data_IF_664841920647
#
_entry.id   IF_664841920647
#
_cell.length_a   1.000
_cell.length_b   1.000
_cell.length_c   1.000
_cell.angle_alpha   90.00
_cell.angle_beta   90.00
_cell.angle_gamma   90.00
#
_symmetry.space_group_name_H-M   'P 1'
#
loop_
_entity.id
_entity.type
_entity.pdbx_description
1 polymer ?
#
# COMPACT_ATOMS: atom_id res chain seq x y z
N UNK A 1 -79.95 -1.67 -76.56
CA UNK A 1 -79.21 -0.47 -78.05
C UNK A 1 -78.46 0.34 -77.45
N UNK A 2 -76.99 0.35 -77.24
CA UNK A 2 -76.12 0.99 -76.66
C UNK A 2 -76.12 2.47 -77.60
N UNK A 3 -75.89 3.08 -77.55
CA UNK A 3 -74.44 4.11 -76.89
C UNK A 3 -74.42 5.10 -76.21
N UNK A 4 -73.01 5.28 -74.82
CA UNK A 4 -71.92 5.34 -74.81
C UNK A 4 -71.62 7.14 -75.62
N UNK A 5 -71.03 7.77 -74.35
CA UNK A 5 -69.81 8.78 -73.95
C UNK A 5 -69.86 9.32 -73.06
N UNK A 6 -68.74 9.30 -72.03
CA UNK A 6 -67.20 9.34 -71.93
C UNK A 6 -67.22 11.20 -71.74
N UNK A 7 -66.91 11.86 -70.25
CA UNK A 7 -65.58 12.47 -69.79
C UNK A 7 -65.97 12.32 -68.44
N UNK A 8 -64.62 11.76 -67.58
CA UNK A 8 -63.26 12.55 -67.53
C UNK A 8 -62.97 13.32 -66.37
N UNK A 9 -61.95 12.96 -65.43
CA UNK A 9 -61.19 14.32 -64.33
C UNK A 9 -61.86 13.11 -63.42
N UNK A 10 -61.00 13.35 -62.39
CA UNK A 10 -59.19 13.44 -61.94
C UNK A 10 -58.79 12.89 -60.94
N UNK A 11 -58.03 12.18 -60.69
CA UNK A 11 -57.11 11.69 -59.35
C UNK A 11 -55.99 12.76 -58.48
N UNK A 12 -57.04 13.06 -57.56
CA UNK A 12 -56.03 14.12 -56.58
C UNK A 12 -55.30 12.88 -55.98
N UNK A 13 -54.11 13.05 -56.16
CA UNK A 13 -52.54 12.31 -55.50
C UNK A 13 -52.44 12.94 -53.96
N UNK A 14 -52.97 12.50 -52.81
CA UNK A 14 -52.79 13.43 -51.23
C UNK A 14 -51.43 12.16 -51.36
N UNK A 15 -50.03 13.49 -51.00
CA UNK A 15 -48.90 13.29 -50.30
C UNK A 15 -48.90 13.60 -49.20
N UNK A 16 -49.45 12.56 -48.40
CA UNK A 16 -48.51 12.35 -46.66
C UNK A 16 -47.09 12.64 -46.76
N UNK A 17 -46.85 13.44 -46.04
CA UNK A 17 -45.97 14.31 -45.23
C UNK A 17 -45.70 14.07 -44.31
N UNK A 18 -45.33 12.66 -44.00
CA UNK A 18 -44.50 12.39 -42.68
C UNK A 18 -43.37 13.05 -42.30
N UNK A 19 -43.00 13.25 -40.90
CA UNK A 19 -42.13 13.82 -40.62
C UNK A 19 -41.32 12.82 -39.94
N UNK A 20 -40.70 12.28 -40.14
CA UNK A 20 -39.45 11.58 -40.17
C UNK A 20 -38.82 11.77 -38.81
N UNK A 21 -38.95 11.52 -37.06
CA UNK A 21 -38.06 12.04 -36.30
C UNK A 21 -36.61 11.14 -36.64
N UNK A 22 -35.50 11.74 -37.13
CA UNK A 22 -34.39 11.28 -37.22
C UNK A 22 -33.66 10.99 -36.03
N UNK A 23 -33.95 9.79 -35.52
CA UNK A 23 -33.63 9.12 -34.38
C UNK A 23 -31.67 8.54 -34.69
N UNK A 24 -30.98 8.91 -34.45
CA UNK A 24 -29.47 8.53 -34.52
C UNK A 24 -29.20 6.82 -34.53
N UNK A 25 -28.51 6.36 -35.65
CA UNK A 25 -28.48 4.64 -35.34
C UNK A 25 -27.58 4.84 -34.40
N UNK A 26 -26.58 5.64 -33.20
CA UNK A 26 -25.89 5.38 -32.02
C UNK A 26 -26.62 5.02 -31.42
N UNK A 27 -27.77 5.72 -30.85
CA UNK A 27 -28.46 5.09 -29.77
C UNK A 27 -29.15 4.39 -29.75
N UNK A 28 -29.47 3.46 -30.80
CA UNK A 28 -30.42 1.86 -31.03
C UNK A 28 -29.09 0.89 -30.27
N UNK A 29 -27.68 1.14 -30.59
CA UNK A 29 -26.65 0.56 -30.69
C UNK A 29 -26.49 0.03 -28.82
N UNK A 30 -26.75 1.55 -28.15
CA UNK A 30 -26.41 1.33 -26.74
C UNK A 30 -27.55 1.09 -26.01
N UNK A 31 -28.44 0.80 -26.75
CA UNK A 31 -29.73 0.38 -26.13
C UNK A 31 -30.17 -1.54 -26.00
N UNK A 32 -29.49 -1.88 -26.57
CA UNK A 32 -29.38 -3.54 -26.99
C UNK A 32 -28.01 -4.21 -26.61
N UNK A 33 -27.00 -3.34 -26.12
CA UNK A 33 -25.81 -3.64 -25.31
C UNK A 33 -26.34 -3.60 -24.05
N UNK A 34 -27.17 -2.46 -23.62
CA UNK A 34 -27.22 -2.29 -22.07
C UNK A 34 -28.23 -3.53 -21.69
N UNK A 35 -28.94 -4.49 -22.04
CA UNK A 35 -29.75 -5.30 -21.93
C UNK A 35 -29.30 -6.49 -21.66
N UNK A 36 -27.92 -6.88 -21.68
CA UNK A 36 -26.96 -8.13 -21.49
C UNK A 36 -25.73 -7.85 -20.50
N UNK A 37 -25.69 -6.99 -19.22
CA UNK A 37 -24.84 -6.53 -18.34
C UNK A 37 -25.86 -7.00 -17.48
N UNK A 38 -26.61 -8.57 -17.06
CA UNK A 38 -27.00 -8.38 -15.82
C UNK A 38 -25.37 -8.37 -14.92
N UNK A 39 -25.90 -7.62 -13.43
CA UNK A 39 -25.07 -7.58 -12.44
C UNK A 39 -24.28 -8.95 -12.29
N UNK A 40 -23.33 -9.22 -12.77
CA UNK A 40 -21.94 -10.55 -11.98
C UNK A 40 -21.62 -9.89 -10.91
N UNK A 41 -22.71 -9.83 -9.89
CA UNK A 41 -22.37 -9.85 -8.67
C UNK A 41 -21.48 -10.57 -8.48
N UNK A 42 -20.28 -10.80 -7.33
CA UNK A 42 -19.52 -11.59 -7.20
C UNK A 42 -19.85 -12.88 -6.90
N UNK A 43 -20.70 -13.73 -7.66
CA UNK A 43 -20.63 -15.54 -7.38
C UNK A 43 -18.92 -15.42 -7.86
N UNK A 44 -18.10 -16.27 -6.74
CA UNK A 44 -16.98 -16.89 -6.52
C UNK A 44 -15.50 -16.25 -7.17
N UNK A 45 -15.76 -14.85 -7.56
CA UNK A 45 -13.99 -14.52 -7.37
C UNK A 45 -13.55 -14.97 -5.72
N UNK A 46 -12.59 -15.77 -6.09
CA UNK A 46 -11.92 -16.25 -5.24
C UNK A 46 -11.31 -15.05 -4.32
N UNK A 47 -12.03 -15.31 -2.70
CA UNK A 47 -11.70 -13.51 -2.08
C UNK A 47 -10.25 -13.56 -1.95
N UNK A 48 -9.56 -12.97 -2.42
CA UNK A 48 -8.38 -12.34 -2.17
C UNK A 48 -7.65 -13.15 -1.45
N UNK A 49 -7.98 -12.48 0.34
CA UNK A 49 -7.83 -13.21 1.19
C UNK A 49 -7.44 -14.01 1.64
N UNK A 50 -8.43 -15.26 1.37
CA UNK A 50 -8.42 -16.38 1.18
C UNK A 50 -7.26 -17.38 0.96
N UNK A 51 -6.75 -17.11 -0.49
CA UNK A 51 -5.44 -17.32 -0.90
C UNK A 51 -4.44 -17.05 -0.37
N UNK A 52 -4.52 -15.86 0.71
CA UNK A 52 -3.04 -15.79 1.39
C UNK A 52 -3.18 -16.45 3.03
N UNK A 53 -4.65 -17.00 3.59
CA UNK A 53 -4.33 -18.15 4.29
C UNK A 53 -5.43 -17.12 5.49
N UNK A 54 -5.79 -15.76 5.13
CA UNK A 54 -6.41 -15.37 5.80
C UNK A 54 -7.89 -15.90 6.06
N UNK A 55 -8.45 -14.98 7.50
CA UNK A 55 -10.13 -15.85 7.72
C UNK A 55 -10.83 -14.93 6.89
N UNK A 56 -10.89 -13.49 7.39
CA UNK A 56 -11.68 -12.28 6.93
C UNK A 56 -10.44 -11.60 6.35
N UNK A 57 -10.88 -10.44 5.70
CA UNK A 57 -10.25 -9.73 5.07
C UNK A 57 -9.88 -8.57 6.19
N UNK A 58 -8.34 -7.80 6.21
CA UNK A 58 -8.33 -7.10 7.39
C UNK A 58 -9.05 -5.44 6.74
N UNK A 59 -9.52 -5.15 8.10
CA UNK A 59 -10.28 -3.34 8.03
C UNK A 59 -9.27 -2.50 7.15
N UNK A 60 -9.54 -1.80 6.84
CA UNK A 60 -9.07 -0.69 6.19
C UNK A 60 -8.48 0.44 7.48
N UNK A 61 -6.97 1.06 7.35
CA UNK A 61 -6.67 1.33 8.14
C UNK A 61 -7.54 3.30 8.41
N UNK A 62 -7.67 3.49 10.12
CA UNK A 62 -8.32 4.58 10.34
C UNK A 62 -7.67 5.37 9.54
N UNK A 63 -8.37 6.77 8.81
CA UNK A 63 -7.74 8.11 8.72
C UNK A 63 -6.79 8.61 10.10
N UNK A 64 -5.63 8.71 9.81
CA UNK A 64 -5.23 9.26 11.30
C UNK A 64 -6.12 10.34 12.13
N UNK A 65 -5.80 10.31 12.87
CA UNK A 65 -6.26 11.87 14.12
C UNK A 65 -5.35 12.89 13.75
N UNK A 66 -5.08 13.70 12.57
CA UNK A 66 -3.75 14.47 12.65
C UNK A 66 -2.46 14.29 13.33
N UNK A 67 -2.11 13.49 12.47
CA UNK A 67 -0.47 12.73 13.13
C UNK A 67 0.25 13.77 14.12
N UNK A 68 0.38 13.34 15.75
CA UNK A 68 1.41 14.53 15.90
C UNK A 68 2.40 14.16 15.37
N UNK A 69 2.54 15.46 15.31
CA UNK A 69 4.57 15.07 14.34
C UNK A 69 5.07 14.72 15.42
N UNK A 70 5.70 13.81 15.02
CA UNK A 70 7.35 13.06 15.80
C UNK A 70 8.21 14.27 16.24
N UNK A 71 7.96 14.55 17.15
CA UNK A 71 8.17 15.61 17.76
C UNK A 71 10.10 15.90 17.73
N UNK A 72 10.57 16.71 16.94
CA UNK A 72 11.96 16.43 17.06
C UNK A 72 12.46 17.49 18.29
N UNK A 73 13.42 16.71 18.79
CA UNK A 73 13.72 16.32 20.12
C UNK A 73 14.30 17.71 20.42
N UNK A 74 13.96 18.47 22.19
CA UNK A 74 14.52 19.70 21.92
C UNK A 74 15.77 19.91 21.91
N UNK A 75 16.78 19.39 21.31
CA UNK A 75 17.88 19.14 20.41
C UNK A 75 18.06 19.29 18.89
N UNK A 76 16.74 19.63 18.15
CA UNK A 76 16.42 19.90 17.09
C UNK A 76 17.20 18.16 16.30
N UNK A 77 17.51 16.79 17.49
CA UNK A 77 17.78 15.80 16.40
C UNK A 77 16.71 14.95 16.25
N UNK A 78 16.03 14.19 14.55
CA UNK A 78 15.26 13.50 14.62
C UNK A 78 15.13 12.60 15.82
N UNK A 79 13.38 12.14 16.00
CA UNK A 79 13.15 11.00 17.19
C UNK A 79 13.36 9.84 16.30
N UNK A 80 13.46 8.64 17.56
CA UNK A 80 14.03 7.77 17.39
C UNK A 80 12.58 6.68 17.77
N UNK A 81 11.68 6.26 16.57
CA UNK A 81 10.96 5.62 17.13
C UNK A 81 10.92 3.94 16.51
N UNK A 82 10.37 3.29 17.64
CA UNK A 82 10.29 1.67 17.99
C UNK A 82 8.48 1.67 17.33
N UNK A 83 8.07 2.80 17.87
CA UNK A 83 6.26 2.76 18.20
C UNK A 83 6.22 3.78 17.51
N UNK A 84 4.92 3.99 17.08
CA UNK A 84 4.16 4.90 16.86
C UNK A 84 2.78 5.63 18.00
N UNK A 85 3.22 6.69 18.52
CA UNK A 85 1.75 6.87 19.83
C UNK A 85 0.69 7.27 18.98
N UNK A 86 -0.43 6.13 18.53
CA UNK A 86 -1.34 6.38 18.77
C UNK A 86 -2.69 5.46 19.47
N UNK A 87 -3.97 6.42 19.32
CA UNK A 87 -4.53 5.34 19.72
C UNK A 87 -5.56 4.47 18.81
N UNK A 88 -5.00 4.73 17.24
CA UNK A 88 -5.61 3.96 16.42
C UNK A 88 -5.40 2.22 16.49
N UNK A 89 -6.13 1.20 16.11
CA UNK A 89 -5.92 -0.13 16.00
C UNK A 89 -5.08 -0.57 15.40
N UNK A 90 -3.97 0.07 14.92
CA UNK A 90 -3.14 -0.38 13.53
C UNK A 90 -1.77 -0.49 14.15
N UNK A 91 -0.84 -1.33 13.43
CA UNK A 91 0.35 -1.47 13.06
C UNK A 91 1.42 -1.52 11.91
N UNK A 92 2.67 -1.43 11.99
CA UNK A 92 3.28 -1.04 11.07
C UNK A 92 4.21 -1.84 10.32
N UNK A 93 3.92 -2.55 9.44
CA UNK A 93 4.33 -3.55 8.65
C UNK A 93 5.59 -2.73 7.69
N UNK A 94 7.01 -3.31 8.12
CA UNK A 94 8.01 -2.58 7.37
C UNK A 94 8.81 -3.99 6.86
N UNK A 95 9.41 -3.38 5.90
CA UNK A 95 9.89 -4.09 5.28
C UNK A 95 11.59 -3.31 4.34
N UNK A 96 12.29 -4.22 4.30
CA UNK A 96 13.50 -3.61 3.47
C UNK A 96 13.25 -3.95 1.90
N UNK A 97 13.52 -2.84 0.77
CA UNK A 97 12.81 -2.54 -0.44
C UNK A 97 13.51 -3.46 -1.11
N UNK A 98 14.43 -4.96 -1.10
CA UNK A 98 14.79 -6.04 -1.55
C UNK A 98 12.97 -6.92 -1.43
N UNK A 99 12.40 -6.69 -0.65
CA UNK A 99 10.82 -7.06 -0.79
C UNK A 99 10.09 -7.16 -1.66
N UNK A 100 9.95 -5.89 -1.67
CA UNK A 100 9.38 -5.38 -3.30
C UNK A 100 9.81 -6.32 -4.83
N UNK A 101 10.79 -6.71 -4.86
CA UNK A 101 11.52 -7.40 -5.81
C UNK A 101 11.09 -9.44 -5.52
N UNK A 102 10.75 -9.64 -4.79
CA UNK A 102 9.38 -10.87 -4.79
C UNK A 102 8.17 -10.67 -5.24
N UNK A 103 7.82 -11.72 -6.25
CA UNK A 103 6.68 -11.42 -7.09
C UNK A 103 5.63 -11.65 -6.09
N UNK A 104 5.56 -13.02 -5.89
CA UNK A 104 4.65 -13.36 -4.51
C UNK A 104 4.25 -12.18 -3.52
N UNK A 105 5.34 -11.68 -3.07
CA UNK A 105 5.13 -10.89 -2.43
C UNK A 105 4.67 -9.35 -2.90
N UNK A 106 4.80 -8.84 -3.81
CA UNK A 106 4.17 -7.69 -4.22
C UNK A 106 3.09 -8.34 -4.94
N UNK A 107 2.66 -9.11 -5.50
CA UNK A 107 1.12 -9.79 -5.70
C UNK A 107 0.49 -9.78 -4.01
N UNK A 108 0.53 -10.36 -3.47
CA UNK A 108 0.30 -10.28 -2.01
C UNK A 108 -0.14 -8.84 -1.63
N UNK A 109 0.66 -8.11 -1.76
CA UNK A 109 0.59 -6.24 -1.47
C UNK A 109 -0.53 -5.77 -2.10
N UNK A 110 -0.31 -6.13 -3.46
CA UNK A 110 -1.51 -5.33 -4.51
C UNK A 110 -3.12 -5.94 -4.17
N UNK A 111 -2.72 -7.30 -3.79
CA UNK A 111 -4.38 -8.41 -4.03
C UNK A 111 -4.97 -7.65 -2.19
N UNK A 112 -4.44 -7.53 -1.34
CA UNK A 112 -4.69 -7.37 0.03
C UNK A 112 -4.56 -5.96 0.21
N UNK A 113 -4.41 -4.89 -0.55
CA UNK A 113 -4.76 -3.14 -0.77
C UNK A 113 -3.41 -3.28 0.79
N UNK A 114 -2.44 -4.18 1.06
CA UNK A 114 -1.55 -3.84 2.39
C UNK A 114 -0.77 -2.54 2.57
N UNK A 115 -1.08 -1.50 3.01
CA UNK A 115 -0.93 -0.43 3.41
C UNK A 115 0.92 -0.62 4.10
N UNK A 116 2.08 -1.16 3.45
CA UNK A 116 3.32 -1.52 3.86
C UNK A 116 4.26 -0.52 3.80
N UNK A 117 5.30 -0.30 4.39
CA UNK A 117 6.39 0.82 4.16
C UNK A 117 7.91 -0.04 3.87
N UNK A 118 8.85 0.69 2.96
CA UNK A 118 9.86 0.08 2.82
C UNK A 118 10.85 0.77 2.96
N UNK A 119 11.46 0.06 3.72
CA UNK A 119 13.28 0.81 3.63
C UNK A 119 14.35 0.58 2.70
N UNK A 120 14.99 1.45 2.20
CA UNK A 120 16.46 1.00 1.31
C UNK A 120 17.43 0.19 1.63
N UNK A 121 17.48 -0.79 1.40
CA UNK A 121 19.04 -1.65 1.56
C UNK A 121 20.38 -1.27 1.54
N UNK A 122 20.99 -1.11 3.04
CA UNK A 122 22.18 -0.59 2.96
C UNK A 122 23.28 -1.03 1.86
N UNK A 123 22.81 -1.32 0.88
CA UNK A 123 23.96 -1.94 0.09
C UNK A 123 24.58 -3.19 -0.07
N UNK A 124 25.34 -3.61 -1.10
CA UNK A 124 25.87 -5.26 -1.33
C UNK A 124 27.05 -4.83 -1.20
N UNK A 125 27.92 -3.82 -0.36
CA UNK A 125 29.25 -4.36 -0.48
C UNK A 125 29.59 -3.96 1.27
N UNK A 126 29.05 -4.76 2.10
CA UNK A 126 28.86 -4.90 3.39
C UNK A 126 27.99 -3.68 4.01
N UNK A 127 27.25 -4.29 4.83
CA UNK A 127 26.51 -3.33 5.88
C UNK A 127 27.63 -2.56 6.42
N UNK A 128 28.28 -1.68 6.32
CA UNK A 128 29.29 -0.68 7.61
C UNK A 128 27.54 -0.18 8.57
N UNK A 129 28.51 -1.12 9.79
CA UNK A 129 27.58 0.06 11.02
C UNK A 129 27.83 1.17 11.44
N UNK A 130 27.13 1.99 10.91
CA UNK A 130 27.56 3.90 11.35
C UNK A 130 27.55 3.79 11.97
N UNK A 131 27.16 3.30 13.26
CA UNK A 131 27.76 3.51 14.66
C UNK A 131 29.09 3.40 14.82
N UNK A 132 30.23 3.85 15.39
CA UNK A 132 31.63 4.24 15.33
C UNK A 132 32.24 4.62 14.43
N UNK A 133 31.77 5.25 12.76
CA UNK A 133 32.26 5.49 12.33
C UNK A 133 32.32 7.22 12.32
N UNK A 134 33.34 7.86 11.90
CA UNK A 134 33.38 9.55 11.63
C UNK A 134 32.62 10.19 11.08
N UNK A 135 31.84 11.36 11.35
CA UNK A 135 30.69 12.13 11.00
C UNK A 135 30.46 11.96 9.53
N UNK A 136 31.81 12.61 9.13
CA UNK A 136 31.65 12.36 7.40
C UNK A 136 31.46 11.49 6.56
N UNK A 137 32.08 10.62 7.35
CA UNK A 137 31.48 8.91 7.25
C UNK A 137 30.08 8.63 6.97
N UNK A 138 28.96 8.89 8.45
CA UNK A 138 28.03 8.72 8.24
C UNK A 138 27.00 9.53 7.52
N UNK A 139 27.65 10.70 7.40
CA UNK A 139 26.76 11.20 6.68
C UNK A 139 26.96 11.61 4.87
N UNK A 140 27.94 11.06 4.43
CA UNK A 140 28.06 10.42 3.24
C UNK A 140 26.76 9.51 2.95
N UNK A 141 27.15 8.37 4.07
CA UNK A 141 26.00 6.86 3.76
C UNK A 141 24.71 7.41 3.94
N UNK A 142 24.17 8.01 4.52
CA UNK A 142 22.70 9.02 5.20
C UNK A 142 22.85 9.77 3.76
N UNK A 143 23.40 10.81 3.61
CA UNK A 143 23.01 11.59 2.48
C UNK A 143 22.74 11.28 1.28
N UNK A 144 24.13 10.27 0.62
CA UNK A 144 24.14 10.05 -0.51
C UNK A 144 22.73 8.64 -0.70
N UNK A 145 22.82 8.14 -0.26
CA UNK A 145 21.42 7.20 -0.11
C UNK A 145 20.12 8.19 -0.76
N UNK A 146 20.20 8.98 0.69
CA UNK A 146 18.88 9.76 0.59
C UNK A 146 18.87 10.17 -1.05
N UNK A 147 19.37 10.83 -1.67
CA UNK A 147 19.49 11.52 -2.85
C UNK A 147 19.54 10.51 -4.27
N UNK A 148 19.83 9.30 -3.93
CA UNK A 148 19.69 8.45 -4.85
C UNK A 148 18.89 7.58 -5.63
N UNK A 149 17.80 7.52 -4.10
CA UNK A 149 16.48 6.77 -4.58
C UNK A 149 15.09 7.65 -5.05
N UNK A 150 15.84 8.66 -5.79
CA UNK A 150 14.69 9.43 -6.66
C UNK A 150 13.65 10.56 -5.59
N UNK A 151 12.73 9.49 -5.08
CA UNK A 151 12.08 10.08 -3.77
C UNK A 151 13.18 11.03 -2.94
N UNK A 152 12.45 11.66 -2.16
CA UNK A 152 13.51 11.62 -0.27
C UNK A 152 12.51 11.62 0.75
N UNK A 153 13.04 10.07 1.08
CA UNK A 153 12.42 9.57 2.08
C UNK A 153 12.73 10.23 3.51
N UNK A 154 11.51 10.89 4.16
CA UNK A 154 12.18 11.57 5.25
C UNK A 154 11.93 10.39 6.68
N UNK A 155 12.34 9.28 6.39
CA UNK A 155 12.32 7.99 7.38
C UNK A 155 13.72 7.32 7.37
N UNK A 156 14.22 7.14 8.14
CA UNK A 156 15.77 6.57 8.24
C UNK A 156 15.43 5.42 8.89
N UNK A 157 15.63 4.28 7.97
CA UNK A 157 16.06 3.17 9.21
C UNK A 157 17.70 2.99 9.23
N UNK A 158 18.31 2.65 10.67
CA UNK A 158 20.16 2.45 10.55
C UNK A 158 20.27 0.89 10.36
N UNK A 159 21.85 0.70 9.64
CA UNK A 159 21.35 -0.62 9.57
C UNK A 159 21.52 -1.52 11.33
N UNK A 160 21.48 -2.61 11.23
CA UNK A 160 21.08 -3.53 11.97
C UNK A 160 20.19 -2.36 13.55
N UNK A 161 19.70 -1.43 13.41
CA UNK A 161 19.01 -0.92 14.27
C UNK A 161 19.91 -0.45 15.05
N UNK A 162 21.37 -0.04 14.76
CA UNK A 162 22.62 0.58 15.48
C UNK A 162 22.31 2.54 15.50
N UNK A 163 23.12 2.54 16.15
CA UNK A 163 23.43 4.34 16.08
C UNK A 163 23.43 4.77 17.39
N UNK A 164 24.25 5.99 16.92
CA UNK A 164 24.68 7.21 17.91
C UNK A 164 24.60 8.32 17.84
N UNK A 165 24.74 9.12 18.32
CA UNK A 165 24.60 11.05 18.36
C UNK A 165 24.95 11.18 17.04
N UNK A 166 26.16 11.20 16.21
CA UNK A 166 26.71 11.04 15.15
C UNK A 166 25.92 10.91 13.99
N UNK A 167 25.00 9.59 14.43
CA UNK A 167 24.07 9.23 13.78
C UNK A 167 22.69 10.22 13.46
N UNK A 168 22.39 10.38 14.63
CA UNK A 168 21.16 11.56 14.44
C UNK A 168 21.78 12.94 14.03
N UNK A 169 23.10 13.53 14.42
CA UNK A 169 23.48 14.88 13.70
C UNK A 169 22.89 14.42 12.28
N UNK A 170 24.11 13.49 11.71
CA UNK A 170 24.09 13.18 10.35
C UNK A 170 22.91 13.14 9.88
N UNK A 171 21.74 12.19 10.34
CA UNK A 171 20.88 12.33 9.94
C UNK A 171 19.40 13.36 9.65
N UNK A 172 19.63 14.49 10.61
CA UNK A 172 19.41 15.61 10.79
C UNK A 172 19.64 16.60 9.63
N UNK A 173 20.98 16.38 9.25
CA UNK A 173 21.79 17.21 8.30
C UNK A 173 21.10 17.22 7.05
N UNK A 174 20.86 15.70 7.02
CA UNK A 174 20.54 15.18 6.13
C UNK A 174 19.04 15.11 5.07
N UNK A 175 18.27 16.30 6.31
CA UNK A 175 17.09 16.23 6.08
C UNK A 175 15.84 14.77 6.64
N UNK A 176 16.12 13.80 7.28
CA UNK A 176 15.39 13.21 7.73
C UNK A 176 14.69 13.35 8.61
N UNK A 177 13.39 13.34 9.11
CA UNK A 177 12.52 13.48 10.12
C UNK A 177 12.19 12.47 11.35
N UNK A 178 12.80 11.09 11.00
CA UNK A 178 12.81 10.42 12.10
C UNK A 178 13.41 9.19 11.91
N UNK A 179 14.37 8.66 12.99
CA UNK A 179 14.94 7.14 12.36
C UNK A 179 13.46 6.08 12.94
N UNK A 180 13.65 5.17 12.30
CA UNK A 180 12.93 3.96 12.39
C UNK A 180 13.42 2.67 13.06
N UNK A 181 13.34 2.36 13.85
CA UNK A 181 13.59 1.18 14.61
C UNK A 181 12.09 0.34 14.48
N UNK A 182 12.37 -0.72 15.15
CA UNK A 182 10.97 -2.20 15.71
C UNK A 182 11.02 -2.19 17.10
N UNK A 183 9.59 -2.45 17.25
CA UNK A 183 9.14 -3.17 18.81
C UNK A 183 9.35 -4.54 18.82
N UNK A 184 8.96 -4.91 17.72
CA UNK A 184 8.72 -6.32 17.48
C UNK A 184 9.48 -6.83 15.90
N UNK A 185 10.07 -7.75 15.58
CA UNK A 185 9.97 -8.56 14.53
C UNK A 185 9.44 -10.08 13.94
N UNK A 186 9.47 -10.07 12.93
CA UNK A 186 8.95 -11.01 12.27
C UNK A 186 10.30 -11.92 11.87
N UNK A 187 10.68 -12.71 12.32
CA UNK A 187 12.59 -13.32 11.99
C UNK A 187 12.05 -14.50 10.52
N UNK A 188 13.64 -14.14 9.86
CA UNK A 188 13.01 -15.48 8.92
C UNK A 188 13.01 -17.07 9.03
N UNK A 189 13.10 -17.62 10.32
CA UNK A 189 12.54 -18.68 10.59
C UNK A 189 10.84 -18.78 10.90
N UNK A 190 10.21 -17.31 10.87
CA UNK A 190 8.63 -17.05 11.39
C UNK A 190 8.26 -17.23 12.30
N UNK A 191 9.39 -16.39 13.14
CA UNK A 191 8.87 -16.32 14.73
C UNK A 191 8.53 -14.94 15.04
N UNK A 192 7.36 -14.30 15.49
CA UNK A 192 7.44 -12.98 16.25
C UNK A 192 8.00 -12.62 17.11
N UNK A 193 8.92 -12.08 17.36
CA UNK A 193 9.73 -11.68 18.42
C UNK A 193 9.07 -10.02 19.17
N UNK A 194 9.75 -9.43 19.99
CA UNK A 194 10.01 -8.83 20.75
C UNK A 194 11.35 -7.97 21.73
N UNK A 195 11.69 -6.82 20.98
CA UNK A 195 12.88 -6.00 21.76
C UNK A 195 12.62 -5.65 22.88
N UNK A 196 11.32 -4.97 23.41
CA UNK A 196 11.24 -4.15 24.81
C UNK A 196 9.58 -4.51 24.70
N UNK A 197 9.22 -5.06 26.33
CA UNK A 197 7.82 -4.95 26.90
C UNK A 197 7.31 -6.54 26.71
N UNK A 198 6.03 -6.49 27.21
CA UNK A 198 5.48 -7.81 26.99
C UNK A 198 5.32 -8.44 25.61
N UNK A 199 4.96 -9.63 25.62
CA UNK A 199 5.10 -10.08 23.82
C UNK A 199 3.73 -10.58 23.32
N UNK A 200 2.83 -9.11 23.32
CA UNK A 200 1.78 -9.14 22.00
C UNK A 200 2.60 -7.89 21.28
N UNK A 201 1.58 -8.09 20.10
CA UNK A 201 1.42 -6.60 19.42
C UNK A 201 0.52 -5.45 20.53
N UNK A 202 0.66 -4.62 19.89
CA UNK A 202 0.10 -3.30 20.00
C UNK A 202 -0.33 -1.64 19.76
N UNK A 203 -1.33 -1.35 19.70
CA UNK A 203 -1.48 0.16 18.86
C UNK A 203 -0.06 0.59 18.23
N UNK A 204 -0.22 1.00 17.61
CA UNK A 204 0.94 1.65 17.21
C UNK A 204 2.66 1.30 16.64
N UNK A 205 2.54 -0.01 17.30
CA UNK A 205 3.98 -0.88 16.74
C UNK A 205 4.24 -1.04 15.33
N UNK A 206 5.45 -0.56 15.58
CA UNK A 206 6.49 -0.71 13.86
C UNK A 206 7.14 -2.41 14.68
N UNK A 207 6.65 -3.47 13.17
CA UNK A 207 7.17 -4.66 12.76
C UNK A 207 8.20 -4.64 11.98
N UNK A 208 9.33 -4.73 12.33
CA UNK A 208 10.82 -5.27 11.28
C UNK A 208 10.13 -7.01 10.42
N UNK A 209 9.74 -6.96 9.25
CA UNK A 209 9.75 -8.54 8.71
C UNK A 209 11.24 -8.49 8.01
N UNK A 210 11.96 -9.68 8.49
CA UNK A 210 13.46 -9.88 8.38
C UNK A 210 13.43 -10.59 6.95
N UNK A 211 14.54 -10.49 5.68
CA UNK A 211 14.04 -11.00 4.34
C UNK A 211 13.97 -12.20 4.23
N UNK A 212 13.84 -13.09 3.16
CA UNK A 212 13.52 -14.10 2.94
C UNK A 212 15.40 -14.66 3.10
N UNK A 213 16.18 -16.12 4.31
CA UNK A 213 17.00 -16.37 4.80
C UNK A 213 16.91 -17.56 5.00
N UNK A 214 17.79 -18.80 4.33
CA UNK A 214 17.91 -19.97 4.30
C UNK A 214 16.59 -20.78 4.30
N UNK A 215 16.41 -22.07 4.59
CA UNK A 215 15.35 -23.09 4.90
C UNK A 215 14.08 -22.49 5.25
N UNK A 216 14.19 -20.86 6.09
CA UNK A 216 12.73 -20.87 6.62
C UNK A 216 11.63 -20.54 5.54
N UNK A 217 10.24 -20.34 6.08
CA UNK A 217 9.11 -19.97 5.42
C UNK A 217 9.42 -19.02 4.54
N UNK A 218 9.09 -18.83 3.03
CA UNK A 218 9.01 -17.52 2.37
C UNK A 218 8.11 -16.21 2.70
N UNK A 219 8.95 -15.32 2.76
CA UNK A 219 7.98 -13.91 2.84
C UNK A 219 6.88 -13.17 2.72
N UNK A 220 5.81 -14.42 2.10
CA UNK A 220 4.72 -14.03 1.72
C UNK A 220 4.22 -15.25 2.87
N UNK A 221 4.64 -16.20 3.36
CA UNK A 221 4.07 -16.95 4.74
C UNK A 221 4.60 -16.03 6.05
N UNK A 222 5.41 -15.84 5.85
CA UNK A 222 5.65 -15.32 6.96
C UNK A 222 4.70 -13.43 7.62
N UNK A 223 4.53 -12.82 6.15
CA UNK A 223 3.29 -12.10 6.26
C UNK A 223 2.19 -12.55 6.36
N UNK A 224 1.47 -13.72 5.91
CA UNK A 224 0.72 -13.89 6.17
C UNK A 224 0.90 -14.60 7.76
N UNK A 225 1.11 -15.12 8.27
CA UNK A 225 1.57 -15.42 9.70
C UNK A 225 1.01 -14.02 10.42
N UNK A 226 1.92 -13.34 10.41
CA UNK A 226 1.69 -11.91 10.98
C UNK A 226 0.10 -11.28 10.92
N UNK A 227 0.17 -11.38 9.41
CA UNK A 227 -1.56 -10.60 9.73
C UNK A 227 -2.34 -11.69 10.22
N UNK A 228 -2.71 -12.52 10.22
CA UNK A 228 -3.26 -13.26 11.36
C UNK A 228 -3.23 -12.95 12.49
N UNK A 229 -1.68 -12.56 13.27
CA UNK A 229 -1.61 -12.18 14.59
C UNK A 229 -2.40 -10.96 14.52
N UNK A 230 -1.62 -9.83 13.95
CA UNK A 230 -2.65 -8.64 13.49
C UNK A 230 -4.39 -8.48 13.89
N UNK A 231 -4.66 -10.02 13.17
CA UNK A 231 -6.35 -10.06 13.05
C UNK A 231 -6.90 -10.66 14.91
N UNK A 232 -5.88 -11.55 15.46
CA UNK A 232 -6.22 -12.10 16.56
C UNK A 232 -5.89 -11.09 17.66
N UNK A 233 -5.23 -10.48 17.72
CA UNK A 233 -5.14 -8.49 18.16
C UNK A 233 -6.25 -7.54 18.17
N UNK A 234 -7.19 -7.50 17.40
CA UNK A 234 -7.76 -6.79 16.73
C UNK A 234 -7.51 -5.77 16.45
N UNK A 235 -6.19 -5.62 15.66
CA UNK A 235 -5.33 -4.56 14.87
C UNK A 235 -5.45 -4.93 13.43
N UNK A 236 -5.06 -3.61 12.49
CA UNK A 236 -4.69 -3.35 11.24
C UNK A 236 -3.75 -3.03 11.07
N UNK A 237 -3.37 -2.94 9.48
CA UNK A 237 -2.39 -2.51 8.85
C UNK A 237 -2.37 -0.86 8.44
N UNK A 238 -1.73 -0.18 9.08
CA UNK A 238 -1.31 1.27 8.32
C UNK A 238 -0.07 1.46 7.85
N UNK A 239 -0.50 2.19 6.79
CA UNK A 239 1.21 3.00 6.26
C UNK A 239 2.03 3.70 7.05
N UNK A 240 3.45 3.61 7.54
CA UNK A 240 3.88 3.90 8.96
C UNK A 240 3.97 5.58 8.09
N UNK A 241 4.44 6.70 7.13
CA UNK A 241 4.54 7.71 6.53
C UNK A 241 3.14 8.64 7.02
N UNK A 242 1.99 7.49 7.16
CA UNK A 242 0.49 8.81 7.31
C UNK A 242 0.45 9.09 8.81
N UNK A 243 1.29 8.63 9.85
CA UNK A 243 0.89 8.40 11.03
C UNK A 243 1.99 9.40 12.02
N UNK A 244 3.79 9.94 10.91
CA UNK A 244 4.74 10.24 11.28
C UNK A 244 5.18 11.76 10.38
#
# INVERSE_FOLDING_TARGET
>A
MRPRALAAGGLALALLTGCAQSVDPIQRLSAKAAQRVAPHGPAAAERPYRRWGLATPLPPAPKPSRASPARTTARGLPPVLSRVRTRDKVVFLTYDDGAGRNPRFAAMVRELDLPVSLFARHSALGHPALRGLPYAGQRAEICGRHNRSGARPRLFRPPYGTYDRTTLRAAADCGISALVLWRASMTGSGELTYRKGGARLRPGDIVAVDPDEGTGPGLPQRTARLLRRVQEAGLTVGRLEDYV
#
